data_IF_934176434482
#
_entry.id   IF_934176434482
#
_cell.length_a   1.000
_cell.length_b   1.000
_cell.length_c   1.000
_cell.angle_alpha   90.00
_cell.angle_beta   90.00
_cell.angle_gamma   90.00
#
_symmetry.space_group_name_H-M   'P 1'
#
loop_
_entity.id
_entity.type
_entity.pdbx_description
1 polymer ?
#
# COMPACT_ATOMS: atom_id res chain seq x y z
N UNK A 1 -14.44 -9.29 14.30
CA UNK A 1 -14.22 -8.55 13.21
C UNK A 1 -14.71 -7.38 14.03
N UNK A 2 -14.79 -5.85 13.50
CA UNK A 2 -15.42 -4.73 13.92
C UNK A 2 -16.06 -4.74 12.88
N UNK A 3 -17.20 -4.56 12.06
CA UNK A 3 -17.69 -4.23 11.46
C UNK A 3 -17.33 -3.07 10.39
N UNK A 4 -17.31 -2.23 11.11
CA UNK A 4 -16.60 -0.65 10.92
C UNK A 4 -15.03 -0.54 9.66
N UNK A 5 -14.23 -1.99 10.31
CA UNK A 5 -13.11 -1.61 9.35
C UNK A 5 -13.22 -2.10 7.88
N UNK A 6 -12.48 -1.38 8.05
CA UNK A 6 -12.25 -1.85 5.71
C UNK A 6 -10.81 -2.43 5.70
N UNK A 7 -10.65 -3.26 5.17
CA UNK A 7 -9.18 -3.92 5.03
C UNK A 7 -8.94 -3.14 3.55
N UNK A 8 -7.51 -2.66 4.14
CA UNK A 8 -6.78 -1.74 2.56
C UNK A 8 -6.06 -2.48 2.55
N UNK A 9 -5.70 -3.38 1.72
CA UNK A 9 -4.15 -4.14 0.92
C UNK A 9 -3.66 -3.27 -0.10
N UNK A 10 -2.12 -3.14 0.11
CA UNK A 10 -1.19 -2.77 -1.15
C UNK A 10 -0.40 -4.07 -1.22
N UNK A 11 -0.24 -4.70 -2.02
CA UNK A 11 0.70 -5.46 -2.75
C UNK A 11 1.86 -4.72 -3.37
N UNK A 12 3.04 -5.14 -2.59
CA UNK A 12 4.11 -4.13 -3.31
C UNK A 12 5.00 -5.50 -3.54
N UNK A 13 6.05 -5.36 -5.10
CA UNK A 13 6.88 -6.12 -5.49
C UNK A 13 8.09 -5.33 -5.52
N UNK A 14 9.60 -5.96 -4.74
CA UNK A 14 10.59 -4.81 -4.80
C UNK A 14 11.55 -6.28 -5.25
N UNK A 15 12.47 -5.96 -6.24
CA UNK A 15 13.04 -6.78 -6.71
C UNK A 15 15.07 -5.89 -6.60
N UNK A 16 16.14 -6.41 -6.10
CA UNK A 16 16.82 -5.92 -5.60
C UNK A 16 18.07 -7.13 -6.36
N UNK A 17 18.89 -6.12 -7.36
CA UNK A 17 19.71 -7.15 -7.65
C UNK A 17 21.25 -7.15 -6.82
N UNK A 18 21.56 -8.46 -6.20
CA UNK A 18 22.59 -8.48 -5.31
C UNK A 18 23.72 -9.82 -5.76
N UNK A 19 24.94 -10.01 -5.42
CA UNK A 19 25.53 -10.98 -5.45
C UNK A 19 25.56 -12.03 -4.06
N UNK A 20 25.10 -11.78 -2.62
CA UNK A 20 24.52 -12.57 -1.90
C UNK A 20 23.32 -12.11 -1.15
N UNK A 21 23.23 -13.37 -0.31
CA UNK A 21 22.17 -13.05 0.74
C UNK A 21 22.18 -11.38 1.79
N UNK A 22 23.10 -11.41 2.18
CA UNK A 22 23.81 -10.09 3.42
C UNK A 22 23.57 -8.88 2.54
N UNK A 23 24.16 -9.10 1.06
CA UNK A 23 24.08 -7.82 0.13
C UNK A 23 22.35 -7.15 -0.34
N UNK A 24 21.51 -8.19 -0.49
CA UNK A 24 20.36 -8.32 -0.58
C UNK A 24 19.36 -8.05 0.55
N UNK A 25 19.75 -8.35 1.75
CA UNK A 25 19.39 -7.54 2.85
C UNK A 25 19.68 -6.45 3.13
N UNK A 26 20.71 -5.92 3.11
CA UNK A 26 21.16 -4.79 3.37
C UNK A 26 20.55 -3.43 2.47
N UNK A 27 20.71 -4.02 0.98
CA UNK A 27 20.21 -3.41 -0.06
C UNK A 27 18.24 -3.00 0.41
N UNK A 28 17.52 -4.24 0.80
CA UNK A 28 16.43 -4.12 1.19
C UNK A 28 16.02 -3.35 2.39
N UNK A 29 16.87 -2.97 3.13
CA UNK A 29 16.61 -2.44 5.01
C UNK A 29 17.40 -0.79 4.55
N UNK A 30 18.02 -0.53 3.15
CA UNK A 30 18.40 1.26 3.34
C UNK A 30 17.31 1.88 3.71
N UNK A 31 18.39 2.88 4.40
CA UNK A 31 17.16 4.04 4.45
C UNK A 31 16.73 4.64 3.10
N UNK A 32 17.29 4.62 2.34
CA UNK A 32 16.85 4.91 1.08
C UNK A 32 15.16 3.81 -0.23
N UNK A 33 15.67 2.47 0.61
CA UNK A 33 14.74 1.59 -0.11
C UNK A 33 13.50 1.61 0.89
N UNK A 34 13.60 1.97 2.39
CA UNK A 34 12.49 2.64 2.36
C UNK A 34 11.66 3.62 2.70
N UNK A 35 12.29 4.62 2.57
CA UNK A 35 12.01 5.94 1.53
C UNK A 35 11.31 6.01 0.10
N UNK A 36 11.75 5.49 -0.95
CA UNK A 36 11.09 4.35 -1.91
C UNK A 36 9.68 3.77 -1.46
N UNK A 37 9.82 2.84 -1.00
CA UNK A 37 8.45 2.52 0.08
C UNK A 37 7.66 2.95 0.40
N UNK A 38 8.06 4.22 1.21
CA UNK A 38 7.00 5.29 1.64
C UNK A 38 6.11 5.77 0.67
N UNK A 39 6.90 6.41 -0.23
CA UNK A 39 6.58 7.54 -1.45
C UNK A 39 5.91 6.16 -2.73
N UNK A 40 5.59 5.03 -2.70
CA UNK A 40 4.65 4.42 -3.12
C UNK A 40 3.15 4.28 -2.40
N UNK A 41 4.01 3.94 -1.45
CA UNK A 41 2.45 4.33 -0.18
C UNK A 41 1.83 5.33 -0.55
N UNK A 42 1.86 6.09 -0.55
CA UNK A 42 2.02 7.55 -0.56
C UNK A 42 1.66 8.07 -1.85
N UNK A 43 1.77 7.36 -2.90
CA UNK A 43 1.45 7.65 -4.37
C UNK A 43 -0.17 6.71 -3.94
N UNK A 44 -0.16 5.60 -3.47
CA UNK A 44 -1.44 5.04 -2.94
C UNK A 44 -2.65 5.70 -2.38
N UNK A 45 -2.39 6.61 -1.85
CA UNK A 45 -3.31 7.76 -1.09
C UNK A 45 -4.55 7.93 -1.70
N UNK A 46 -4.33 7.88 -3.01
CA UNK A 46 -5.73 8.18 -4.01
C UNK A 46 -6.88 6.89 -3.69
N UNK A 47 -6.26 5.44 -4.04
CA UNK A 47 -6.91 4.44 -4.29
C UNK A 47 -7.20 4.07 -2.69
N UNK A 48 -6.51 4.79 -1.63
CA UNK A 48 -6.97 4.49 -0.18
C UNK A 48 -8.28 5.40 -0.06
N UNK A 49 -8.38 6.83 -0.56
CA UNK A 49 -9.63 7.48 -0.46
C UNK A 49 -10.71 6.83 -1.11
N UNK A 50 -10.49 6.53 -2.38
CA UNK A 50 -11.66 6.11 -3.31
C UNK A 50 -12.23 4.37 -2.51
N UNK A 51 -11.25 3.95 -1.82
CA UNK A 51 -11.89 2.73 -1.46
C UNK A 51 -12.79 2.94 -0.43
N UNK A 52 -12.39 4.37 0.62
CA UNK A 52 -13.23 4.66 1.81
C UNK A 52 -14.13 5.63 1.40
N UNK A 53 -14.21 6.37 0.51
CA UNK A 53 -15.19 7.36 0.28
C UNK A 53 -16.23 6.84 -0.90
N UNK A 54 -15.68 5.85 -1.72
CA UNK A 54 -16.65 5.16 -3.16
C UNK A 54 -18.11 4.60 -1.99
N UNK A 55 -18.39 3.87 -1.38
CA UNK A 55 -19.28 3.62 -0.32
C UNK A 55 -20.46 4.00 -0.47
N UNK A 56 -20.43 6.08 -0.57
CA UNK A 56 -21.33 6.24 -0.02
C UNK A 56 -22.70 6.85 -1.53
N UNK A 57 -22.20 6.35 -2.54
CA UNK A 57 -22.91 6.48 -3.47
C UNK A 57 -23.87 4.75 -3.92
N UNK A 58 -23.56 4.04 -3.32
CA UNK A 58 -25.12 2.95 -3.56
C UNK A 58 -26.10 2.81 -2.63
N UNK A 59 -26.39 3.71 -1.78
CA UNK A 59 -28.08 3.89 -0.81
C UNK A 59 -28.68 4.79 -0.79
N UNK A 60 -28.74 5.84 -2.24
CA UNK A 60 -29.89 6.45 -2.70
C UNK A 60 -30.45 6.01 -3.53
N UNK A 61 -30.99 5.03 -3.91
CA UNK A 61 -32.05 4.60 -4.39
C UNK A 61 -33.41 4.32 -3.54
N UNK A 62 -34.30 5.22 -3.13
CA UNK A 62 -35.15 4.15 -2.24
C UNK A 62 -36.20 4.96 -3.75
N UNK A 63 -36.85 3.88 -4.01
CA UNK A 63 -38.20 3.95 -4.99
C UNK A 63 -39.48 3.98 -3.93
#
# INVERSE_FOLDING_TARGET
MNPDKKLFRLDLSIAVEASDEEEAYQLLTTDETLKQIQLMISKSQGQIKEMFHSDHSKDNIIN
#
